data_IF_362763873310
#
_entry.id   IF_362763873310
#
_cell.length_a   1.000
_cell.length_b   1.000
_cell.length_c   1.000
_cell.angle_alpha   90.00
_cell.angle_beta   90.00
_cell.angle_gamma   90.00
#
_symmetry.space_group_name_H-M   'P 1'
#
loop_
_entity.id
_entity.type
_entity.pdbx_description
1 polymer ?
#
# COMPACT_ATOMS: atom_id res chain seq x y z
N UNK A 1 11.25 56.44 46.94
CA UNK A 1 10.39 55.72 47.05
C UNK A 1 9.45 55.46 46.26
N UNK A 2 9.16 55.72 44.98
CA UNK A 2 9.40 54.26 44.09
C UNK A 2 8.50 53.95 42.99
N UNK A 3 8.32 54.12 41.87
CA UNK A 3 7.32 53.74 41.39
C UNK A 3 6.94 52.85 40.49
N UNK A 4 5.85 52.08 40.80
CA UNK A 4 5.66 51.10 39.76
C UNK A 4 3.80 51.18 39.06
N UNK A 5 4.49 51.36 38.07
CA UNK A 5 2.99 51.46 37.03
C UNK A 5 2.58 49.89 36.69
N UNK A 6 1.46 49.25 36.83
CA UNK A 6 1.38 47.93 37.10
C UNK A 6 0.38 48.32 34.87
N UNK A 7 0.78 47.82 34.31
CA UNK A 7 0.09 48.22 33.16
C UNK A 7 -0.45 46.21 33.10
N UNK A 8 -1.50 46.20 32.98
CA UNK A 8 -2.47 45.00 31.96
C UNK A 8 -2.38 45.13 30.91
N UNK A 9 -1.08 44.20 30.30
CA UNK A 9 -1.24 43.92 28.82
C UNK A 9 -2.38 42.59 28.56
N UNK A 10 -3.62 43.08 27.84
CA UNK A 10 -4.28 42.27 27.32
C UNK A 10 -3.76 41.98 26.00
N UNK A 11 -3.65 40.08 25.76
CA UNK A 11 -2.69 39.64 25.12
C UNK A 11 -3.88 39.78 23.65
N UNK A 12 -4.32 39.67 22.64
CA UNK A 12 -5.17 40.19 21.63
C UNK A 12 -4.96 38.26 20.95
N UNK A 13 -6.08 37.67 21.61
CA UNK A 13 -6.38 36.60 21.20
C UNK A 13 -6.30 35.96 19.36
N UNK A 14 -5.15 36.00 18.69
CA UNK A 14 -4.91 35.75 17.06
C UNK A 14 -5.75 34.91 16.85
N UNK A 15 -7.43 35.18 16.10
CA UNK A 15 -8.45 34.60 15.30
C UNK A 15 -7.90 34.56 14.17
N UNK A 16 -6.68 33.80 13.48
CA UNK A 16 -6.41 33.55 12.53
C UNK A 16 -7.21 32.90 11.48
N UNK A 17 -8.09 33.14 10.56
CA UNK A 17 -9.38 32.47 9.64
C UNK A 17 -8.33 31.50 8.64
N UNK A 18 -8.35 30.11 9.45
CA UNK A 18 -8.22 29.07 8.81
C UNK A 18 -8.75 29.45 7.22
N UNK A 19 -7.53 29.58 6.49
CA UNK A 19 -7.80 29.49 5.18
C UNK A 19 -8.81 28.40 4.58
N UNK A 20 -9.48 28.11 4.44
CA UNK A 20 -10.29 27.08 3.70
C UNK A 20 -9.71 26.97 1.83
N UNK A 21 -8.38 26.21 2.22
CA UNK A 21 -8.04 25.94 1.19
C UNK A 21 -9.16 25.20 0.09
N UNK A 22 -9.52 25.51 -0.76
CA UNK A 22 -10.76 25.11 -2.35
C UNK A 22 -9.87 23.70 -2.31
N UNK A 23 -10.95 22.45 -1.60
CA UNK A 23 -9.84 21.35 -2.23
C UNK A 23 -10.32 20.99 -3.73
N UNK A 24 -9.60 20.91 -4.29
CA UNK A 24 -9.68 20.43 -5.87
C UNK A 24 -9.55 18.66 -5.27
N UNK A 25 -10.32 18.07 -5.49
CA UNK A 25 -10.89 16.47 -5.29
C UNK A 25 -10.25 16.13 -6.77
N UNK A 26 -9.61 14.97 -6.94
CA UNK A 26 -8.72 14.67 -8.10
C UNK A 26 -10.15 13.35 -8.87
N UNK A 27 -10.51 13.59 -9.53
CA UNK A 27 -11.87 12.53 -10.14
C UNK A 27 -11.07 11.50 -10.96
N UNK A 28 -11.05 10.16 -10.66
CA UNK A 28 -10.02 8.79 -11.62
C UNK A 28 -11.42 8.28 -11.98
N UNK A 29 -11.00 8.25 -12.90
CA UNK A 29 -11.87 7.93 -13.96
C UNK A 29 -11.53 6.15 -13.98
N UNK A 30 -12.27 5.52 -13.19
CA UNK A 30 -11.97 3.82 -13.11
C UNK A 30 -13.39 3.24 -13.71
N UNK A 31 -13.21 2.53 -14.39
CA UNK A 31 -14.15 1.01 -14.67
C UNK A 31 -14.32 0.87 -13.60
N UNK A 32 -16.11 0.44 -13.28
CA UNK A 32 -16.69 0.11 -12.08
C UNK A 32 -16.18 -1.00 -11.33
N UNK A 33 -16.06 -1.93 -12.34
CA UNK A 33 -15.68 -3.35 -12.39
C UNK A 33 -14.37 -3.36 -12.08
N UNK A 34 -13.71 -2.64 -12.17
CA UNK A 34 -12.00 -2.66 -11.54
C UNK A 34 -12.10 -2.08 -10.19
N UNK A 35 -13.42 -1.66 -9.77
CA UNK A 35 -13.19 -1.60 -7.64
C UNK A 35 -13.73 -3.11 -6.99
N UNK A 36 -13.94 -4.13 -7.86
CA UNK A 36 -13.95 -5.08 -7.12
C UNK A 36 -12.34 -5.60 -7.29
N UNK A 37 -12.19 -5.62 -5.78
CA UNK A 37 -10.78 -6.14 -5.81
C UNK A 37 -10.61 -7.69 -5.20
N UNK A 38 -11.87 -8.54 -5.67
CA UNK A 38 -11.87 -9.83 -5.21
C UNK A 38 -12.07 -9.90 -3.37
N UNK A 39 -12.59 -11.21 -3.60
CA UNK A 39 -13.43 -11.90 -2.16
C UNK A 39 -12.40 -11.80 -0.80
N UNK A 40 -11.16 -11.50 -1.33
CA UNK A 40 -10.14 -11.57 -0.14
C UNK A 40 -9.53 -10.41 0.72
N UNK A 41 -9.37 -10.15 2.17
CA UNK A 41 -9.01 -9.07 2.41
C UNK A 41 -7.70 -9.11 2.68
N UNK A 42 -7.13 -7.95 2.41
CA UNK A 42 -5.92 -7.63 2.33
C UNK A 42 -5.08 -7.29 3.41
N UNK A 43 -5.85 -7.17 4.47
CA UNK A 43 -5.37 -7.42 6.18
C UNK A 43 -5.17 -8.81 6.98
N UNK A 44 -5.70 -9.81 6.02
CA UNK A 44 -5.45 -11.27 6.52
C UNK A 44 -4.03 -11.26 6.01
N UNK A 45 -3.03 -10.39 6.28
CA UNK A 45 -1.44 -10.32 5.45
C UNK A 45 -0.84 -11.81 5.65
N UNK A 46 -1.09 -12.81 6.74
CA UNK A 46 -0.77 -13.97 7.23
C UNK A 46 -0.74 -15.27 5.87
N UNK A 47 -1.85 -14.83 5.34
CA UNK A 47 -2.55 -15.78 4.81
C UNK A 47 -1.84 -15.60 3.02
N UNK A 48 -1.00 -14.57 2.77
CA UNK A 48 -0.82 -14.31 1.54
C UNK A 48 0.73 -13.55 1.56
N UNK A 49 1.35 -14.49 2.13
CA UNK A 49 3.26 -14.69 2.49
C UNK A 49 3.62 -15.59 1.23
N UNK A 50 4.43 -15.19 0.73
CA UNK A 50 5.20 -15.80 -0.55
C UNK A 50 5.81 -16.55 0.49
N UNK A 51 6.25 -17.93 -0.51
CA UNK A 51 7.40 -19.16 0.23
C UNK A 51 8.82 -18.65 -0.01
N UNK A 52 9.14 -19.10 1.05
CA UNK A 52 10.52 -18.54 1.07
C UNK A 52 11.61 -19.66 -0.13
N UNK A 53 12.25 -18.40 -1.17
CA UNK A 53 13.21 -18.72 -2.27
C UNK A 53 14.12 -19.87 -1.91
N UNK A 54 14.77 -19.70 -0.08
CA UNK A 54 16.16 -20.73 0.06
C UNK A 54 15.90 -22.14 0.12
N UNK A 55 14.79 -22.41 1.09
CA UNK A 55 14.33 -23.36 1.61
C UNK A 55 13.00 -23.96 1.20
N UNK A 56 12.26 -23.30 0.29
CA UNK A 56 10.78 -23.26 -0.14
C UNK A 56 9.49 -23.85 1.00
N UNK A 57 9.64 -23.52 2.25
CA UNK A 57 8.87 -23.14 3.20
C UNK A 57 8.33 -22.24 3.38
N UNK A 58 6.66 -22.43 4.09
CA UNK A 58 6.14 -21.44 4.37
C UNK A 58 6.27 -20.28 5.20
N UNK A 59 6.98 -19.44 5.09
CA UNK A 59 7.40 -18.19 6.47
C UNK A 59 6.28 -18.19 7.45
N UNK A 60 6.62 -17.39 8.37
CA UNK A 60 5.59 -17.01 9.60
C UNK A 60 5.30 -15.10 9.71
N UNK A 61 4.14 -14.58 9.50
CA UNK A 61 4.09 -13.31 9.74
C UNK A 61 3.96 -13.44 11.42
N UNK A 62 4.69 -12.41 12.67
CA UNK A 62 5.11 -12.45 13.82
C UNK A 62 4.43 -11.38 13.96
N UNK A 63 4.52 -11.10 15.35
CA UNK A 63 4.68 -9.21 15.60
C UNK A 63 5.05 -9.77 17.29
N UNK A 64 6.16 -8.91 16.91
CA UNK A 64 7.74 -8.78 17.34
C UNK A 64 8.49 -7.15 18.55
N UNK A 65 7.78 -7.18 19.30
CA UNK A 65 7.92 -6.08 20.20
C UNK A 65 7.13 -4.81 19.43
N UNK A 66 7.47 -4.26 18.65
CA UNK A 66 6.70 -3.12 18.48
C UNK A 66 6.12 -3.26 16.73
N UNK A 67 6.67 -4.09 16.34
CA UNK A 67 6.59 -3.84 14.52
C UNK A 67 6.14 -5.38 14.23
N UNK A 68 5.36 -5.70 12.84
CA UNK A 68 5.71 -7.28 11.72
C UNK A 68 6.49 -7.39 11.41
N UNK A 69 7.19 -9.20 11.58
CA UNK A 69 7.93 -9.40 10.47
C UNK A 69 7.72 -10.36 10.39
N UNK A 70 8.32 -11.10 9.02
CA UNK A 70 8.26 -12.69 8.47
C UNK A 70 9.29 -12.82 8.63
N UNK A 71 9.44 -14.17 8.84
CA UNK A 71 10.32 -15.21 9.79
C UNK A 71 9.89 -16.67 8.91
N UNK A 72 11.09 -17.18 8.52
CA UNK A 72 11.01 -18.51 7.83
C UNK A 72 12.38 -19.12 8.57
N UNK A 73 11.81 -20.36 8.80
CA UNK A 73 12.54 -21.50 9.84
C UNK A 73 13.98 -21.74 9.32
N UNK A 74 14.35 -21.36 8.35
CA UNK A 74 15.78 -21.27 7.81
C UNK A 74 16.73 -20.27 7.79
N UNK A 75 16.31 -19.31 9.02
CA UNK A 75 16.47 -17.78 9.24
C UNK A 75 16.57 -16.79 8.59
N UNK A 76 15.97 -17.13 7.56
CA UNK A 76 15.78 -15.88 6.52
C UNK A 76 14.56 -15.32 7.06
N UNK A 77 14.47 -13.95 7.31
CA UNK A 77 13.81 -12.62 7.55
C UNK A 77 13.32 -11.48 6.63
N UNK A 78 12.32 -11.26 7.00
CA UNK A 78 11.87 -10.34 5.56
C UNK A 78 12.39 -8.82 6.70
N UNK A 79 11.67 -7.63 6.10
CA UNK A 79 12.10 -5.91 6.64
C UNK A 79 10.99 -5.89 7.51
N UNK A 80 11.03 -5.55 8.78
CA UNK A 80 9.65 -4.91 9.65
C UNK A 80 8.62 -4.22 9.29
N UNK A 81 7.46 -4.09 9.31
CA UNK A 81 6.38 -3.58 9.27
C UNK A 81 5.79 -2.94 10.29
N UNK A 82 5.02 -1.62 10.48
CA UNK A 82 4.59 -1.05 11.66
C UNK A 82 2.70 -1.72 11.47
N UNK A 83 2.74 -2.54 9.99
CA UNK A 83 0.73 -3.02 9.78
C UNK A 83 1.57 -4.91 9.61
N UNK A 84 0.69 -5.30 9.58
CA UNK A 84 1.07 -6.98 9.01
C UNK A 84 0.57 -6.68 7.27
N UNK A 85 0.22 -6.36 6.86
CA UNK A 85 0.13 -6.54 5.13
C UNK A 85 1.64 -5.32 4.67
N UNK A 86 1.94 -4.36 5.70
CA UNK A 86 3.63 -4.00 5.21
C UNK A 86 4.57 -5.19 5.23
N UNK A 87 4.51 -5.33 6.64
CA UNK A 87 5.95 -6.68 6.79
C UNK A 87 5.40 -7.96 5.75
N UNK A 88 4.25 -8.08 5.71
CA UNK A 88 3.93 -9.24 4.46
C UNK A 88 4.65 -8.70 2.64
N UNK A 89 3.81 -7.71 2.54
CA UNK A 89 4.87 -6.89 0.87
C UNK A 89 5.98 -7.00 0.87
N UNK A 90 6.26 -6.47 2.21
CA UNK A 90 8.19 -6.24 2.24
C UNK A 90 8.88 -7.81 2.39
N UNK A 91 8.71 -8.75 2.65
CA UNK A 91 8.97 -9.80 2.40
C UNK A 91 8.39 -10.43 1.29
N UNK A 92 7.35 -10.33 0.54
CA UNK A 92 7.27 -11.00 -0.62
C UNK A 92 7.91 -10.27 -1.98
N UNK A 93 8.43 -8.96 -1.48
CA UNK A 93 9.58 -7.94 -2.64
C UNK A 93 10.58 -8.44 -2.60
N UNK A 94 11.02 -8.99 -1.35
CA UNK A 94 12.37 -9.17 -0.83
C UNK A 94 12.75 -10.41 -2.05
N UNK A 95 14.17 -10.72 -2.59
CA UNK A 95 15.18 -11.55 -2.95
C UNK A 95 14.76 -13.07 -2.53
N UNK A 96 14.19 -12.85 -1.19
CA UNK A 96 13.95 -14.03 0.30
C UNK A 96 12.52 -15.02 -0.20
N UNK A 97 11.86 -14.03 -1.10
CA UNK A 97 10.80 -14.55 -1.52
C UNK A 97 10.52 -15.45 -2.59
N UNK A 98 9.94 -16.78 -3.03
CA UNK A 98 9.62 -16.81 -4.38
C UNK A 98 8.55 -15.85 -5.04
N UNK A 99 8.63 -15.40 -6.00
CA UNK A 99 7.67 -14.75 -6.44
C UNK A 99 6.60 -15.14 -7.75
N UNK A 100 4.96 -15.34 -7.33
CA UNK A 100 4.65 -15.90 -7.97
C UNK A 100 4.21 -15.28 -9.48
N UNK A 101 3.71 -16.07 -10.46
CA UNK A 101 2.65 -15.02 -11.39
C UNK A 101 1.71 -13.69 -11.16
N UNK A 102 2.22 -13.16 -11.74
CA UNK A 102 0.80 -12.14 -11.30
C UNK A 102 -0.34 -12.01 -11.57
N UNK A 103 -0.41 -13.01 -12.26
CA UNK A 103 -2.18 -13.37 -12.40
C UNK A 103 -2.97 -14.44 -11.90
N UNK A 104 -1.76 -15.11 -11.18
CA UNK A 104 -2.40 -16.19 -9.67
C UNK A 104 -2.55 -15.08 -8.65
N UNK A 105 -2.40 -13.48 -8.61
CA UNK A 105 -2.44 -12.76 -7.16
C UNK A 105 -4.08 -12.69 -6.89
N UNK A 106 -4.31 -13.17 -5.18
CA UNK A 106 -6.04 -12.81 -5.08
C UNK A 106 -6.46 -11.73 -5.35
N UNK A 107 -5.90 -10.91 -6.11
CA UNK A 107 -6.55 -9.46 -5.77
C UNK A 107 -6.50 -8.77 -7.45
N UNK A 108 -7.73 -8.13 -7.59
CA UNK A 108 -7.52 -7.19 -8.64
C UNK A 108 -7.66 -7.91 -9.69
N UNK A 109 -8.10 -9.22 -9.32
CA UNK A 109 -9.07 -10.13 -10.65
C UNK A 109 -7.97 -9.73 -12.36
N UNK A 110 -6.63 -10.39 -11.88
CA UNK A 110 -5.90 -10.28 -12.96
C UNK A 110 -5.96 -11.55 -13.84
N UNK A 111 -6.23 -12.47 -13.43
CA UNK A 111 -6.18 -13.77 -14.21
C UNK A 111 -7.29 -13.40 -16.14
N UNK A 112 -6.17 -14.67 -17.16
CA UNK A 112 -6.71 -13.88 -18.33
C UNK A 112 -6.18 -12.72 -18.89
N UNK A 113 -5.40 -11.37 -17.89
CA UNK A 113 -5.22 -10.40 -18.49
C UNK A 113 -3.45 -10.50 -19.25
N UNK A 114 -3.61 -10.02 -20.27
CA UNK A 114 -2.05 -9.67 -21.14
C UNK A 114 -1.19 -8.76 -20.16
N UNK A 115 0.25 -8.98 -20.52
CA UNK A 115 0.79 -7.59 -19.69
C UNK A 115 0.66 -6.55 -19.76
N UNK A 116 0.30 -6.03 -20.75
CA UNK A 116 -0.37 -4.74 -21.07
C UNK A 116 -1.35 -4.40 -20.06
N UNK A 117 -2.70 -5.29 -20.50
CA UNK A 117 -4.18 -5.46 -19.73
C UNK A 117 -3.90 -5.21 -18.53
N UNK A 118 -3.08 -6.14 -17.88
CA UNK A 118 -2.93 -5.73 -16.57
C UNK A 118 -2.36 -4.71 -15.91
N UNK A 119 -1.67 -4.27 -16.41
CA UNK A 119 -0.66 -2.85 -16.24
C UNK A 119 -1.57 -1.69 -16.29
N UNK A 120 -2.24 -1.54 -17.27
CA UNK A 120 -3.32 -0.81 -17.13
C UNK A 120 -4.10 -0.47 -16.50
N UNK A 121 -4.45 -1.65 -16.25
CA UNK A 121 -5.71 -1.86 -15.36
C UNK A 121 -5.07 -1.69 -13.40
N UNK A 122 -4.01 -2.06 -13.46
CA UNK A 122 -2.98 -1.78 -11.94
C UNK A 122 -2.94 -0.02 -11.36
N UNK A 123 -2.21 0.22 -12.57
CA UNK A 123 -2.31 1.66 -12.55
C UNK A 123 -3.42 2.38 -11.92
N UNK A 124 -3.99 2.37 -13.02
CA UNK A 124 -5.84 3.16 -12.76
C UNK A 124 -6.42 2.64 -11.32
N UNK A 125 -5.90 1.34 -11.40
CA UNK A 125 -6.53 1.30 -9.41
C UNK A 125 -5.30 1.71 -8.81
N UNK A 126 -4.24 2.02 -8.93
CA UNK A 126 -2.91 2.38 -7.81
C UNK A 126 -3.48 4.07 -7.76
N UNK A 127 -3.74 4.89 -8.89
CA UNK A 127 -4.29 6.18 -8.50
C UNK A 127 -5.66 6.37 -8.26
N UNK A 128 -6.41 5.33 -8.24
CA UNK A 128 -7.72 5.12 -7.45
C UNK A 128 -7.01 5.52 -5.84
N UNK A 129 -6.65 4.56 -5.42
CA UNK A 129 -6.48 3.94 -4.19
C UNK A 129 -5.38 5.35 -3.80
N UNK A 130 -4.20 6.05 -3.86
CA UNK A 130 -3.75 6.55 -4.43
C UNK A 130 -4.27 8.27 -3.53
N UNK A 131 -5.79 8.44 -3.72
CA UNK A 131 -6.38 9.50 -3.92
C UNK A 131 -7.62 9.29 -3.05
N UNK A 132 -8.14 7.70 -2.39
CA UNK A 132 -8.71 6.74 -1.75
C UNK A 132 -8.01 7.35 -0.09
N UNK A 133 -6.52 7.05 -0.26
CA UNK A 133 -5.47 7.28 0.59
C UNK A 133 -5.45 8.78 1.20
N UNK A 134 -5.10 9.90 0.48
CA UNK A 134 -5.16 11.04 0.39
C UNK A 134 -6.40 11.57 1.00
N UNK A 135 -7.66 11.14 0.40
CA UNK A 135 -9.19 11.52 0.96
C UNK A 135 -9.47 11.33 2.78
N UNK A 136 -8.93 9.93 3.06
CA UNK A 136 -8.57 9.43 4.50
C UNK A 136 -7.63 10.19 5.09
N UNK A 137 -6.47 10.87 4.66
CA UNK A 137 -5.69 11.78 5.36
C UNK A 137 -6.15 12.87 5.45
N UNK A 138 -7.05 13.08 4.86
CA UNK A 138 -7.49 14.82 4.76
C UNK A 138 -8.70 14.61 6.08
N UNK A 139 -9.51 14.24 6.10
CA UNK A 139 -10.25 13.84 6.67
C UNK A 139 -10.35 13.84 8.31
N UNK A 140 -9.01 12.57 8.63
CA UNK A 140 -8.42 12.59 9.53
C UNK A 140 -7.66 14.13 10.07
N UNK A 141 -7.55 14.78 9.04
CA UNK A 141 -6.78 16.12 9.07
C UNK A 141 -7.57 17.17 10.04
N UNK A 142 -8.43 17.54 9.33
CA UNK A 142 -9.76 18.12 10.00
C UNK A 142 -10.87 17.66 11.38
N UNK A 143 -10.37 16.52 11.50
CA UNK A 143 -11.10 15.47 12.42
C UNK A 143 -12.13 15.01 11.91
N UNK A 144 -12.99 14.51 10.88
CA UNK A 144 -13.65 13.93 10.30
C UNK A 144 -14.10 12.45 10.69
N UNK A 145 -15.03 11.69 10.82
CA UNK A 145 -14.65 10.23 11.19
C UNK A 145 -14.21 9.51 10.19
N UNK A 146 -13.67 9.24 10.13
CA UNK A 146 -12.94 7.73 8.84
C UNK A 146 -13.24 6.55 9.58
N UNK A 147 -14.02 5.30 9.15
CA UNK A 147 -13.45 4.31 9.61
C UNK A 147 -12.14 3.77 10.12
N UNK A 148 -11.81 3.71 10.68
CA UNK A 148 -9.99 2.94 10.74
C UNK A 148 -10.04 2.12 9.95
N UNK A 149 -10.47 0.63 9.90
CA UNK A 149 -10.63 -0.20 9.34
C UNK A 149 -10.59 -0.29 7.93
N UNK A 150 -11.15 0.68 7.06
CA UNK A 150 -11.66 1.20 6.07
C UNK A 150 -10.14 1.88 5.10
N UNK A 151 -9.74 2.82 6.07
CA UNK A 151 -8.02 3.09 5.57
C UNK A 151 -7.17 2.32 6.05
N UNK A 152 -7.21 1.54 6.88
CA UNK A 152 -6.45 0.27 6.92
C UNK A 152 -6.49 -0.47 5.55
N UNK A 153 -7.22 -0.91 5.20
CA UNK A 153 -8.12 -2.08 3.82
C UNK A 153 -6.93 -1.14 2.47
N UNK A 154 -7.28 0.53 2.02
CA UNK A 154 -7.19 1.45 1.56
C UNK A 154 -5.28 1.49 1.64
N UNK A 155 -4.86 1.57 2.43
CA UNK A 155 -3.24 1.36 2.47
C UNK A 155 -2.71 -0.39 2.32
N UNK A 156 -3.72 -0.93 2.56
CA UNK A 156 -3.08 -2.57 2.27
C UNK A 156 -3.17 -3.01 0.80
N UNK A 157 -4.49 -2.24 0.19
CA UNK A 157 -4.51 -2.53 -1.48
C UNK A 157 -3.66 -1.64 -2.31
N UNK A 158 -3.07 -0.75 -1.63
CA UNK A 158 -2.52 0.43 -2.34
C UNK A 158 -0.82 -0.55 -2.38
N UNK A 159 -0.82 -1.14 -1.47
CA UNK A 159 0.88 -2.24 -1.32
C UNK A 159 0.91 -3.14 -2.10
N UNK A 160 -0.63 -3.56 -1.97
CA UNK A 160 -0.72 -4.82 -3.03
C UNK A 160 -0.47 -4.23 -4.27
N UNK A 161 -1.16 -3.37 -4.46
CA UNK A 161 -1.08 -2.90 -6.51
C UNK A 161 0.31 -2.55 -6.64
N UNK A 162 1.01 -2.03 -5.42
CA UNK A 162 2.52 -1.54 -6.28
C UNK A 162 3.29 -3.00 -6.36
N UNK A 163 2.82 -4.16 -5.21
CA UNK A 163 3.27 -5.40 -5.69
C UNK A 163 3.41 -6.04 -6.79
N UNK A 164 1.57 -6.23 -7.32
CA UNK A 164 1.47 -6.67 -8.18
C UNK A 164 2.02 -5.51 -9.88
N UNK A 165 2.25 -4.55 -9.81
CA UNK A 165 2.82 -3.78 -10.56
C UNK A 165 4.27 -4.14 -10.89
N UNK A 166 4.80 -4.67 -9.90
CA UNK A 166 6.43 -5.37 -9.67
C UNK A 166 6.37 -6.78 -10.59
N UNK A 167 5.57 -7.34 -9.90
CA UNK A 167 5.12 -9.09 -11.08
C UNK A 167 5.33 -8.71 -12.78
N UNK A 168 4.06 -7.81 -12.65
CA UNK A 168 3.64 -7.39 -14.13
C UNK A 168 4.95 -6.95 -14.84
N UNK A 169 5.88 -6.17 -13.88
CA UNK A 169 7.25 -5.62 -14.96
C UNK A 169 8.32 -6.81 -15.02
N UNK A 170 8.15 -8.26 -14.40
CA UNK A 170 9.06 -8.62 -13.80
C UNK A 170 8.56 -9.77 -15.47
N UNK A 171 7.56 -10.10 -15.45
CA UNK A 171 6.50 -10.48 -16.71
C UNK A 171 6.84 -10.22 -17.79
N UNK A 172 6.97 -8.64 -18.06
CA UNK A 172 7.32 -7.88 -19.34
C UNK A 172 8.98 -8.14 -19.55
N UNK A 173 9.62 -7.82 -18.53
CA UNK A 173 11.13 -8.52 -19.07
C UNK A 173 11.60 -9.40 -19.32
N UNK A 174 10.68 -10.95 -18.92
CA UNK A 174 10.86 -12.34 -19.05
C UNK A 174 10.40 -12.14 -20.50
N UNK A 175 9.35 -11.87 -20.94
CA UNK A 175 8.71 -11.49 -22.30
C UNK A 175 10.02 -10.90 -23.46
N UNK A 176 10.49 -10.14 -23.22
CA UNK A 176 11.38 -9.41 -23.60
C UNK A 176 12.87 -10.35 -23.84
N UNK A 177 13.04 -10.91 -22.97
CA UNK A 177 14.10 -11.65 -23.01
C UNK A 177 13.83 -12.65 -23.70
N UNK A 178 13.10 -13.51 -23.95
CA UNK A 178 12.31 -14.90 -24.78
C UNK A 178 12.47 -14.31 -26.17
N UNK A 179 11.71 -13.22 -26.63
CA UNK A 179 11.90 -12.46 -28.07
C UNK A 179 13.13 -12.51 -28.43
N UNK A 180 14.34 -12.12 -27.87
CA UNK A 180 15.57 -11.51 -27.70
C UNK A 180 16.09 -13.31 -28.73
N UNK A 181 15.93 -14.08 -27.87
CA UNK A 181 16.34 -15.14 -27.56
C UNK A 181 16.07 -15.58 -28.56
N UNK A 182 14.69 -16.18 -29.07
CA UNK A 182 14.09 -16.30 -30.58
C UNK A 182 14.48 -15.60 -31.87
N UNK A 183 15.13 -14.59 -31.52
CA UNK A 183 15.58 -13.50 -32.92
C UNK A 183 17.14 -13.33 -33.11
N UNK A 184 17.77 -14.22 -32.03
CA UNK A 184 19.28 -15.33 -32.17
C UNK A 184 19.79 -16.42 -32.92
#
# INVERSE_FOLDING_TARGET
MGMHNVTTSTSPTSNRPLRQARIVEHEIDIHPDWLDFGPEDPLDAGRWINRCARCKAQPELRFEGQAHAVRCACGNAGTAGRLASVAAINWNKSPASIHPDYRTLPFFALDGLDVPAAREKLNTVRDYLVEQKRRCEQRIRLREPVGHRYFQRIRAYLAWSIYALGLVKEAELAQDAAARQAAS
#
